data_IF_848639438985
#
_entry.id   IF_848639438985
#
_cell.length_a   1.000
_cell.length_b   1.000
_cell.length_c   1.000
_cell.angle_alpha   90.00
_cell.angle_beta   90.00
_cell.angle_gamma   90.00
#
_symmetry.space_group_name_H-M   'P 1'
#
loop_
_entity.id
_entity.type
_entity.pdbx_description
1 polymer ?
#
# COMPACT_ATOMS: atom_id res chain seq x y z
N UNK A 1 -2.62 6.69 -0.45
CA UNK A 1 -2.23 5.40 -0.41
C UNK A 1 -2.56 4.02 -0.19
N UNK A 2 -2.71 4.13 0.79
CA UNK A 2 -3.54 2.36 0.88
C UNK A 2 -4.98 2.61 -0.16
N UNK A 3 -5.58 3.08 -0.41
CA UNK A 3 -6.73 3.08 -1.21
C UNK A 3 -6.18 2.58 -2.29
N UNK A 4 -4.67 3.47 -3.15
CA UNK A 4 -4.47 3.52 -4.24
C UNK A 4 -4.45 1.87 -4.66
N UNK A 5 -3.02 1.43 -3.84
CA UNK A 5 -2.67 0.28 -3.76
C UNK A 5 -3.79 -0.93 -3.67
N UNK A 6 -4.78 -0.56 -2.78
CA UNK A 6 -6.25 -2.00 -3.02
C UNK A 6 -6.84 -2.04 -3.95
N UNK A 7 -6.84 -1.23 -4.49
CA UNK A 7 -7.85 -1.33 -6.27
C UNK A 7 -6.80 -1.76 -6.86
N UNK A 8 -5.62 -1.47 -6.63
CA UNK A 8 -4.59 -2.16 -7.88
C UNK A 8 -4.43 -3.48 -7.96
N UNK A 9 -4.23 -4.24 -6.45
CA UNK A 9 -3.90 -5.47 -5.55
C UNK A 9 -5.76 -6.20 -6.10
N UNK A 10 -6.52 -5.69 -6.33
CA UNK A 10 -8.19 -6.27 -6.25
C UNK A 10 -7.76 -6.00 -8.13
N UNK A 11 -7.38 -5.58 -8.91
CA UNK A 11 -7.17 -5.81 -10.35
C UNK A 11 -6.35 -6.93 -10.68
N UNK A 12 -4.93 -6.84 -10.28
CA UNK A 12 -3.79 -7.63 -10.20
C UNK A 12 -4.98 -9.23 -9.79
N UNK A 13 -5.60 -8.99 -8.51
CA UNK A 13 -6.13 -10.75 -8.43
C UNK A 13 -7.40 -10.93 -9.84
N UNK A 14 -8.02 -9.91 -9.87
CA UNK A 14 -8.89 -10.69 -11.10
C UNK A 14 -8.24 -10.59 -12.34
N UNK A 15 -7.08 -10.22 -12.95
CA UNK A 15 -6.27 -10.89 -13.63
C UNK A 15 -5.82 -12.12 -13.73
N UNK A 16 -4.95 -12.83 -12.75
CA UNK A 16 -4.60 -13.77 -12.33
C UNK A 16 -5.74 -15.17 -11.84
N UNK A 17 -6.89 -14.33 -11.35
CA UNK A 17 -7.83 -15.28 -11.76
C UNK A 17 -8.57 -15.68 -13.50
N UNK A 18 -8.13 -14.67 -13.99
CA UNK A 18 -8.73 -14.77 -15.71
C UNK A 18 -7.53 -16.06 -15.84
N UNK A 19 -6.21 -15.59 -15.61
CA UNK A 19 -4.87 -16.30 -16.62
C UNK A 19 -5.38 -17.61 -15.81
N UNK A 20 -5.68 -18.31 -14.60
CA UNK A 20 -5.95 -19.56 -14.40
C UNK A 20 -7.34 -19.99 -14.48
N UNK A 21 -8.21 -19.38 -15.59
CA UNK A 21 -8.89 -19.71 -16.20
C UNK A 21 -8.42 -20.22 -17.41
N UNK A 22 -7.97 -19.27 -18.06
CA UNK A 22 -7.21 -19.75 -19.28
C UNK A 22 -6.65 -20.89 -19.33
N UNK A 23 -5.77 -21.26 -18.60
CA UNK A 23 -4.58 -22.09 -18.76
C UNK A 23 -4.63 -23.54 -18.00
N UNK A 24 -5.67 -23.90 -17.71
CA UNK A 24 -5.63 -25.55 -17.63
C UNK A 24 -7.18 -26.00 -17.00
N UNK A 25 -7.78 -26.41 -18.14
CA UNK A 25 -9.37 -26.68 -18.02
C UNK A 25 -9.05 -28.23 -16.80
N UNK A 26 -9.68 -28.47 -15.69
CA UNK A 26 -10.20 -29.24 -14.83
C UNK A 26 -8.77 -29.62 -13.75
N UNK A 27 -8.08 -29.06 -13.68
CA UNK A 27 -7.01 -29.48 -12.99
C UNK A 27 -7.35 -28.68 -10.77
N UNK A 28 -8.15 -30.00 -10.31
CA UNK A 28 -8.79 -29.23 -9.07
C UNK A 28 -7.77 -28.14 -7.87
N UNK A 29 -6.62 -28.03 -8.17
CA UNK A 29 -5.85 -26.98 -7.57
C UNK A 29 -5.90 -25.40 -8.25
N UNK A 30 -5.98 -25.49 -9.75
CA UNK A 30 -6.13 -24.43 -10.36
C UNK A 30 -7.86 -23.80 -10.22
N UNK A 31 -8.81 -24.55 -10.08
CA UNK A 31 -10.06 -23.78 -9.73
C UNK A 31 -10.12 -23.61 -7.93
N UNK A 32 -9.30 -23.93 -7.22
CA UNK A 32 -9.62 -23.44 -6.00
C UNK A 32 -7.99 -22.26 -5.76
N UNK A 33 -7.37 -22.03 -6.47
CA UNK A 33 -6.51 -21.23 -7.16
C UNK A 33 -7.65 -19.45 -7.47
N UNK A 34 -8.09 -20.10 -8.65
CA UNK A 34 -8.88 -18.72 -9.04
C UNK A 34 -10.08 -18.72 -8.01
N UNK A 35 -10.80 -19.33 -7.19
CA UNK A 35 -11.69 -18.73 -6.83
C UNK A 35 -11.07 -17.64 -5.50
N UNK A 36 -10.23 -18.47 -4.97
CA UNK A 36 -9.13 -17.58 -4.04
C UNK A 36 -8.75 -16.35 -4.46
N UNK A 37 -8.44 -16.09 -5.51
CA UNK A 37 -8.21 -14.70 -6.53
C UNK A 37 -8.88 -14.14 -6.45
N UNK A 38 -10.21 -14.76 -6.39
CA UNK A 38 -11.36 -13.89 -7.10
C UNK A 38 -12.28 -13.44 -5.41
N UNK A 39 -11.96 -14.24 -4.81
CA UNK A 39 -11.88 -14.13 -3.00
C UNK A 39 -11.11 -12.40 -2.83
N UNK A 40 -9.83 -12.97 -2.98
CA UNK A 40 -9.16 -11.77 -2.55
C UNK A 40 -9.13 -10.72 -3.43
N UNK A 41 -9.80 -10.80 -4.51
CA UNK A 41 -9.97 -9.14 -5.28
C UNK A 41 -11.42 -8.73 -4.21
N UNK A 42 -12.05 -9.59 -4.04
CA UNK A 42 -13.04 -9.55 -3.34
C UNK A 42 -13.30 -8.67 -2.62
N UNK A 43 -12.30 -8.87 -1.10
CA UNK A 43 -11.70 -8.46 -0.36
C UNK A 43 -10.85 -6.89 -0.15
N UNK A 44 -10.09 -7.03 -1.56
CA UNK A 44 -9.23 -6.14 -2.05
C UNK A 44 -9.59 -4.55 -1.88
N UNK A 45 -11.46 -4.56 -3.20
CA UNK A 45 -12.21 -3.47 -3.32
C UNK A 45 -12.57 -3.40 -2.06
N UNK A 46 -13.14 -4.20 -1.28
CA UNK A 46 -14.27 -3.77 -0.08
C UNK A 46 -13.06 -3.11 1.05
N UNK A 47 -11.94 -3.07 1.04
CA UNK A 47 -10.62 -2.28 1.96
C UNK A 47 -10.89 -0.90 0.85
N UNK A 48 -10.33 -1.17 -0.64
CA UNK A 48 -10.65 0.48 -1.29
C UNK A 48 -12.25 0.76 -0.96
N UNK A 49 -12.93 0.47 -0.77
CA UNK A 49 -14.63 0.99 -0.33
C UNK A 49 -14.27 1.63 0.91
N UNK A 50 -14.19 1.06 1.63
CA UNK A 50 -13.68 1.26 3.53
C UNK A 50 -12.74 2.44 3.46
N UNK A 51 -11.99 2.77 2.75
CA UNK A 51 -10.87 3.90 2.42
C UNK A 51 -11.48 5.19 1.81
N UNK A 52 -12.39 4.63 0.80
CA UNK A 52 -12.90 6.10 0.12
C UNK A 52 -14.10 6.62 1.23
N UNK A 53 -14.75 5.37 1.67
CA UNK A 53 -15.70 6.36 2.88
C UNK A 53 -14.76 6.79 4.22
N UNK A 54 -13.85 6.67 4.47
CA UNK A 54 -12.97 7.02 5.48
C UNK A 54 -12.37 8.15 4.83
N UNK A 55 -11.86 8.39 3.41
CA UNK A 55 -11.51 9.69 2.76
C UNK A 55 -12.30 10.46 2.75
N UNK A 56 -13.61 10.54 2.78
CA UNK A 56 -14.65 11.72 2.75
C UNK A 56 -14.47 12.52 3.64
N UNK A 57 -14.36 11.80 5.27
CA UNK A 57 -14.47 12.62 6.50
C UNK A 57 -13.24 13.06 6.59
N UNK A 58 -12.03 12.05 5.82
CA UNK A 58 -10.85 12.62 6.54
C UNK A 58 -9.96 13.77 5.37
N UNK A 59 -10.24 13.94 4.34
CA UNK A 59 -9.81 15.25 3.35
C UNK A 59 -9.91 16.55 4.17
N UNK A 60 -9.23 17.33 3.64
CA UNK A 60 -8.63 19.02 4.03
C UNK A 60 -10.36 19.18 4.37
N UNK A 61 -10.70 20.67 5.33
CA UNK A 61 -9.94 20.21 6.86
C UNK A 61 -10.75 18.63 7.41
N UNK A 62 -9.75 17.84 7.96
CA UNK A 62 -9.76 16.59 8.36
C UNK A 62 -11.14 16.74 9.71
N UNK A 63 -12.29 16.05 9.42
CA UNK A 63 -13.12 15.90 10.44
C UNK A 63 -12.90 14.76 11.62
N UNK A 64 -12.67 13.57 11.04
CA UNK A 64 -12.06 12.37 11.94
C UNK A 64 -10.86 11.85 11.33
N UNK A 65 -10.21 11.24 12.14
CA UNK A 65 -8.87 10.82 12.30
C UNK A 65 -9.07 9.36 12.52
N UNK A 66 -7.77 8.51 11.59
CA UNK A 66 -7.77 7.13 11.66
C UNK A 66 -7.10 6.79 13.22
N UNK A 67 -7.56 5.88 14.36
CA UNK A 67 -6.85 5.81 15.02
C UNK A 67 -5.96 4.48 14.89
N UNK A 68 -5.32 3.89 16.32
CA UNK A 68 -4.06 2.98 15.75
C UNK A 68 -4.70 1.48 15.47
N UNK A 69 -5.91 1.22 15.88
CA UNK A 69 -6.90 0.23 15.41
C UNK A 69 -7.04 0.32 13.70
N UNK A 70 -7.57 1.21 13.47
CA UNK A 70 -8.02 1.30 11.99
C UNK A 70 -6.50 1.25 10.68
N UNK A 71 -5.35 1.81 11.52
CA UNK A 71 -4.07 2.13 10.98
C UNK A 71 -3.43 0.57 10.52
N UNK A 72 -3.91 -0.41 11.80
CA UNK A 72 -3.21 -2.03 12.14
C UNK A 72 -4.24 -2.60 11.29
N UNK A 73 -5.26 -2.32 11.18
CA UNK A 73 -6.13 -3.27 10.24
C UNK A 73 -5.91 -2.91 8.94
N UNK A 74 -5.62 -2.23 8.83
CA UNK A 74 -4.97 -2.01 6.78
C UNK A 74 -3.92 -2.33 6.91
N UNK A 75 -3.12 -2.25 7.75
CA UNK A 75 -1.79 -2.74 7.65
C UNK A 75 -1.96 -4.63 7.43
N UNK A 76 -2.33 -4.64 8.11
CA UNK A 76 -2.89 -6.41 8.22
C UNK A 76 -3.63 -6.65 6.76
N UNK A 77 -4.14 -6.00 6.72
CA UNK A 77 -5.31 -6.04 4.98
C UNK A 77 -4.17 -6.18 4.21
N UNK A 78 -3.61 -5.21 4.22
CA UNK A 78 -2.11 -5.43 2.74
C UNK A 78 -1.31 -6.17 3.01
N UNK A 79 -0.56 -6.59 4.17
CA UNK A 79 -0.01 -7.74 4.36
C UNK A 79 -0.75 -9.08 3.72
N UNK A 80 -2.02 -8.99 4.03
CA UNK A 80 -2.84 -10.49 4.01
C UNK A 80 -2.61 -10.48 2.26
N UNK A 81 -3.24 -9.76 1.34
CA UNK A 81 -3.03 -9.20 0.08
C UNK A 81 -1.66 -9.69 -0.43
N UNK A 82 -0.30 -9.19 0.20
CA UNK A 82 1.12 -9.66 -0.44
C UNK A 82 1.43 -11.04 -0.23
N UNK A 83 1.01 -11.68 0.81
CA UNK A 83 1.55 -13.34 1.44
C UNK A 83 0.23 -14.08 0.17
N UNK A 84 -1.10 -13.77 0.23
CA UNK A 84 -1.80 -14.47 -0.84
C UNK A 84 -1.36 -14.12 -2.60
N UNK A 85 -0.34 -13.19 -2.75
CA UNK A 85 -0.31 -12.69 -3.80
C UNK A 85 1.20 -13.69 -4.10
N UNK A 86 1.73 -14.50 -3.11
CA UNK A 86 3.14 -15.00 -3.32
C UNK A 86 4.30 -14.03 -4.06
N UNK A 87 4.25 -12.98 -4.02
CA UNK A 87 5.02 -11.57 -4.56
C UNK A 87 5.37 -10.51 -3.95
N UNK A 88 6.06 -10.91 -3.06
CA UNK A 88 6.77 -9.75 -2.20
C UNK A 88 7.16 -8.70 -2.57
N UNK A 89 7.73 -8.63 -3.82
CA UNK A 89 8.49 -7.54 -4.39
C UNK A 89 7.08 -6.67 -5.11
N UNK A 90 5.83 -7.46 -5.48
CA UNK A 90 4.90 -6.35 -5.43
C UNK A 90 4.78 -5.66 -4.45
N UNK A 91 4.50 -5.97 -3.31
CA UNK A 91 4.44 -4.87 -1.92
C UNK A 91 5.58 -4.04 -2.01
N UNK A 92 7.09 -4.28 -2.10
CA UNK A 92 8.20 -3.34 -2.00
C UNK A 92 7.78 -2.32 -3.71
N UNK A 93 7.43 -2.61 -4.56
CA UNK A 93 6.89 -1.75 -5.75
C UNK A 93 5.55 -0.78 -5.86
N UNK A 94 4.32 -1.61 -5.02
CA UNK A 94 3.04 -0.72 -5.12
C UNK A 94 3.50 0.01 -3.83
N UNK A 95 3.56 -0.44 -2.54
CA UNK A 95 3.87 0.12 -1.48
C UNK A 95 5.04 0.86 -0.78
N UNK A 96 5.79 1.48 -2.68
CA UNK A 96 7.40 2.47 -2.33
C UNK A 96 7.01 3.75 -1.20
N UNK A 97 6.16 4.00 -0.62
CA UNK A 97 6.06 5.25 -0.44
C UNK A 97 6.07 4.59 1.50
N UNK A 98 5.12 3.43 1.55
CA UNK A 98 4.87 3.04 2.99
C UNK A 98 6.50 2.21 3.34
N UNK A 99 6.82 1.68 2.36
CA UNK A 99 8.02 1.10 2.80
C UNK A 99 9.80 2.27 3.12
N UNK A 100 9.42 3.63 2.22
CA UNK A 100 10.26 4.24 2.23
C UNK A 100 10.20 5.26 3.73
N UNK A 101 8.81 5.64 4.17
CA UNK A 101 8.75 5.63 5.05
C UNK A 101 8.95 4.74 6.40
N UNK A 102 8.85 3.84 6.47
CA UNK A 102 9.27 2.84 7.39
C UNK A 102 10.53 2.58 7.14
N UNK A 103 11.75 2.68 6.27
CA UNK A 103 12.87 2.55 6.36
C UNK A 103 13.69 4.04 6.47
N UNK A 104 12.76 5.13 6.52
CA UNK A 104 13.38 6.33 7.05
C UNK A 104 13.41 6.45 8.42
N UNK A 105 12.45 5.52 9.29
CA UNK A 105 12.31 5.42 10.70
C UNK A 105 13.46 4.69 11.31
N UNK A 106 13.79 3.84 10.19
CA UNK A 106 14.46 2.81 10.45
C UNK A 106 15.87 3.24 11.06
N UNK A 107 16.38 3.73 9.92
CA UNK A 107 17.92 5.04 9.39
C UNK A 107 17.93 5.87 10.12
N UNK A 108 17.01 6.25 10.85
CA UNK A 108 16.71 7.66 11.34
C UNK A 108 17.57 7.15 13.00
N UNK A 109 16.83 6.40 13.35
CA UNK A 109 16.63 5.34 15.26
C UNK A 109 18.07 4.62 14.82
N UNK A 110 18.49 3.83 13.55
CA UNK A 110 19.98 3.59 13.84
C UNK A 110 21.12 4.26 13.51
N UNK A 111 20.96 5.42 12.82
CA UNK A 111 22.18 6.60 13.11
C UNK A 111 22.08 7.35 14.09
N UNK A 112 20.65 7.55 15.13
CA UNK A 112 20.46 8.09 15.89
C UNK A 112 21.86 7.36 17.53
N UNK A 113 21.29 5.74 17.45
CA UNK A 113 22.13 4.97 18.14
C UNK A 113 23.76 4.70 18.19
N UNK A 114 24.16 4.86 16.45
CA UNK A 114 24.91 4.64 16.06
C UNK A 114 26.15 5.50 15.86
N UNK A 115 25.74 7.18 15.76
CA UNK A 115 26.34 8.42 15.67
C UNK A 115 26.28 9.05 16.67
N UNK A 116 26.45 8.93 18.32
CA UNK A 116 25.95 9.51 19.19
C UNK A 116 25.21 11.25 19.20
N UNK A 117 23.75 10.30 18.58
CA UNK A 117 22.80 11.44 18.42
C UNK A 117 22.55 12.54 16.90
N UNK A 118 23.27 11.76 16.18
CA UNK A 118 23.61 12.97 15.00
C UNK A 118 22.01 12.03 13.96
N UNK A 119 21.29 13.02 13.71
CA UNK A 119 20.22 12.65 13.16
C UNK A 119 20.26 12.61 11.52
N UNK A 120 19.73 12.43 10.60
CA UNK A 120 19.56 12.05 9.28
C UNK A 120 18.92 12.85 8.71
N UNK A 121 17.13 12.69 8.99
CA UNK A 121 16.17 13.83 8.77
C UNK A 121 16.12 14.58 9.83
N UNK A 122 15.47 15.77 9.19
CA UNK A 122 14.74 16.44 10.33
C UNK A 122 14.35 16.07 11.65
N UNK A 123 13.26 15.05 10.93
CA UNK A 123 12.35 14.25 11.22
C UNK A 123 11.84 12.95 10.72
N UNK A 124 11.56 11.87 11.27
CA UNK A 124 11.13 10.63 10.74
C UNK A 124 9.41 10.54 11.44
N UNK A 125 8.71 9.90 10.74
CA UNK A 125 8.87 9.44 9.55
C UNK A 125 8.93 10.13 8.08
N UNK A 126 9.43 10.15 7.04
CA UNK A 126 9.67 11.00 5.71
C UNK A 126 8.88 12.01 5.37
N UNK A 127 7.82 11.71 5.90
CA UNK A 127 6.68 13.08 5.31
C UNK A 127 6.34 14.28 6.02
N UNK A 128 6.77 13.76 7.68
CA UNK A 128 7.41 15.00 8.33
C UNK A 128 8.84 15.98 8.38
N UNK A 129 9.51 14.95 7.90
CA UNK A 129 10.94 15.87 7.53
C UNK A 129 10.20 16.61 6.12
N UNK A 130 9.37 16.32 4.93
CA UNK A 130 9.13 17.10 4.39
C UNK A 130 8.45 18.65 4.65
N UNK A 131 7.24 18.27 5.69
CA UNK A 131 6.48 19.55 6.09
C UNK A 131 7.50 20.33 7.03
N UNK A 132 8.72 19.81 7.68
CA UNK A 132 9.81 20.70 8.44
C UNK A 132 10.60 21.30 7.34
N UNK A 133 10.72 20.53 6.13
CA UNK A 133 11.57 22.17 4.95
C UNK A 133 10.42 22.91 4.65
N UNK A 134 9.17 22.71 4.82
CA UNK A 134 8.55 24.05 4.48
C UNK A 134 6.95 23.21 3.15
N UNK A 135 6.95 22.43 3.32
CA UNK A 135 6.33 21.46 2.36
C UNK A 135 4.72 21.46 2.95
N UNK A 136 3.86 22.45 2.63
CA UNK A 136 2.44 22.16 3.18
C UNK A 136 2.03 20.69 3.02
N UNK A 137 1.17 20.35 4.09
CA UNK A 137 0.63 18.92 4.38
C UNK A 137 -0.03 18.51 2.95
N UNK A 138 -1.10 19.06 2.36
CA UNK A 138 -1.66 18.69 1.13
C UNK A 138 -0.56 18.49 -0.02
N UNK A 139 0.35 19.34 -0.53
CA UNK A 139 1.31 18.83 -1.29
C UNK A 139 2.01 17.35 -1.05
N UNK A 140 2.24 17.26 0.28
CA UNK A 140 2.91 16.30 0.85
C UNK A 140 2.10 15.06 0.49
N UNK A 141 1.11 15.06 0.93
CA UNK A 141 0.13 13.66 0.89
C UNK A 141 -0.26 14.06 -0.54
N UNK A 142 -0.73 15.12 -1.82
CA UNK A 142 -0.78 14.79 -3.45
C UNK A 142 0.38 13.79 -4.10
N UNK A 143 1.79 14.37 -3.63
CA UNK A 143 3.63 13.57 -4.10
C UNK A 143 3.09 12.09 -3.56
N UNK A 144 2.59 11.70 -2.18
CA UNK A 144 2.64 10.28 -1.91
C UNK A 144 1.57 9.31 -2.77
N UNK A 145 0.26 10.51 -3.24
CA UNK A 145 -0.39 9.06 -3.85
C UNK A 145 -0.07 9.66 -5.60
N UNK A 146 0.61 10.69 -5.98
CA UNK A 146 1.12 10.29 -7.38
C UNK A 146 1.99 9.35 -7.63
N UNK A 147 3.00 9.51 -6.74
CA UNK A 147 4.07 8.11 -6.68
C UNK A 147 3.90 6.88 -6.59
N UNK A 148 2.53 6.46 -5.79
CA UNK A 148 2.19 5.68 -5.51
C UNK A 148 0.77 4.85 -6.94
N UNK A 149 0.09 5.82 -7.29
CA UNK A 149 -0.34 5.79 -8.38
C UNK A 149 0.45 5.19 -9.29
N UNK A 150 2.19 5.82 -10.02
CA UNK A 150 2.85 5.62 -10.71
C UNK A 150 3.44 3.93 -10.46
N UNK A 151 3.67 4.11 -9.36
CA UNK A 151 4.55 2.76 -8.91
C UNK A 151 3.46 1.59 -9.29
N UNK A 152 2.07 1.49 -8.85
CA UNK A 152 1.27 0.89 -9.21
C UNK A 152 0.71 0.47 -10.75
N UNK A 153 0.49 1.40 -11.21
CA UNK A 153 0.47 1.37 -12.94
C UNK A 153 1.52 0.49 -13.37
N UNK A 154 3.02 1.20 -13.10
CA UNK A 154 4.28 0.21 -13.34
C UNK A 154 4.46 -1.63 -12.85
N UNK A 155 3.79 -1.48 -12.01
CA UNK A 155 3.31 -2.94 -11.11
C UNK A 155 2.19 -3.58 -12.14
N UNK A 156 1.22 -3.35 -12.42
CA UNK A 156 0.27 -3.36 -13.23
C UNK A 156 0.96 -3.73 -14.94
N UNK A 157 1.52 -3.03 -15.34
CA UNK A 157 2.05 -3.40 -16.16
C UNK A 157 3.44 -4.26 -17.01
N UNK A 158 4.27 -4.54 -15.24
CA UNK A 158 5.03 -5.40 -15.57
C UNK A 158 4.04 -7.16 -15.04
N UNK A 159 3.17 -6.93 -15.23
CA UNK A 159 2.02 -8.10 -15.37
C UNK A 159 1.37 -8.49 -15.92
N UNK A 160 0.58 -7.43 -16.29
CA UNK A 160 -0.56 -7.49 -17.27
C UNK A 160 -0.08 -7.50 -18.88
#
# INVERSE_FOLDING_TARGET
VSLIYSIAMGVLFLYFAKVFDGSFINEPRFVANRDGMLCMSVFAFAVAGGCLGFLKSNSYPAKVFMGDTGSMALGGAMSAMVIYSRSPFLFLLMGICIVASAVSVVLQVGSFKLRHGKRIFKMAPLHHHFELLGYPETKVVSGYMIVTALACVAALALFL
#
